data_IF_639341143662
#
_entry.id   IF_639341143662
#
_cell.length_a   1.000
_cell.length_b   1.000
_cell.length_c   1.000
_cell.angle_alpha   90.00
_cell.angle_beta   90.00
_cell.angle_gamma   90.00
#
_symmetry.space_group_name_H-M   'P 1'
#
loop_
_entity.id
_entity.type
_entity.pdbx_description
1 polymer ?
#
# COMPACT_ATOMS: atom_id res chain seq x y z
N UNK A 1 58.57 -7.97 42.28
CA UNK A 1 58.95 -6.34 41.19
C UNK A 1 59.00 -7.37 39.68
N UNK A 2 59.76 -7.52 39.08
CA UNK A 2 59.82 -8.35 37.41
C UNK A 2 58.77 -8.54 37.42
N UNK A 3 58.36 -9.61 38.05
CA UNK A 3 57.07 -10.18 37.87
C UNK A 3 55.75 -10.02 38.12
N UNK A 4 55.53 -8.83 38.81
CA UNK A 4 54.53 -8.36 39.36
C UNK A 4 54.37 -7.18 38.28
N UNK A 5 55.43 -6.13 37.50
CA UNK A 5 55.18 -5.34 36.89
C UNK A 5 54.76 -6.07 35.21
N UNK A 6 54.96 -7.03 34.80
CA UNK A 6 54.91 -7.60 33.61
C UNK A 6 53.12 -8.47 33.77
N UNK A 7 52.76 -8.98 34.92
CA UNK A 7 51.50 -9.34 35.09
C UNK A 7 50.64 -7.56 35.20
N UNK A 8 50.81 -6.86 35.55
CA UNK A 8 50.33 -5.41 35.24
C UNK A 8 50.13 -5.12 34.42
N UNK A 9 51.63 -5.02 33.46
CA UNK A 9 51.34 -5.05 32.00
C UNK A 9 50.38 -5.57 31.23
N UNK A 10 50.40 -6.83 31.28
CA UNK A 10 49.83 -8.14 30.47
C UNK A 10 48.30 -7.31 30.75
N UNK A 11 47.85 -6.93 31.80
CA UNK A 11 46.57 -6.74 32.59
C UNK A 11 45.90 -5.20 32.34
N UNK A 12 47.28 -4.32 32.00
CA UNK A 12 46.90 -3.13 31.38
C UNK A 12 46.04 -3.15 30.05
N UNK A 13 47.28 -4.15 28.89
CA UNK A 13 46.76 -4.33 27.52
C UNK A 13 45.36 -5.18 27.34
N UNK A 14 45.01 -5.99 28.21
CA UNK A 14 43.41 -7.10 28.20
C UNK A 14 42.60 -5.94 28.74
N UNK A 15 42.35 -5.36 29.66
CA UNK A 15 41.43 -4.25 30.36
C UNK A 15 41.67 -2.71 29.60
N UNK A 16 42.46 -2.55 28.87
CA UNK A 16 42.62 -1.34 28.54
C UNK A 16 42.50 -0.51 27.52
N UNK A 17 43.76 -1.80 27.00
CA UNK A 17 44.40 -1.32 25.74
C UNK A 17 43.54 -2.25 24.25
N UNK A 18 42.78 -3.47 24.71
CA UNK A 18 42.87 -4.18 23.94
C UNK A 18 40.96 -3.71 23.76
N UNK A 19 40.28 -2.95 24.40
CA UNK A 19 39.14 -2.98 24.72
C UNK A 19 39.14 -1.44 23.88
N UNK A 20 40.07 -0.40 24.17
CA UNK A 20 40.29 0.69 23.81
C UNK A 20 40.78 0.61 21.86
N UNK A 21 41.11 -0.51 21.56
CA UNK A 21 41.51 -0.75 20.42
C UNK A 21 40.52 -1.35 19.30
N UNK A 22 39.37 -1.52 20.20
CA UNK A 22 38.31 -2.81 19.80
C UNK A 22 37.22 -1.36 19.33
N UNK A 23 37.17 -0.78 20.48
CA UNK A 23 36.38 0.54 20.00
C UNK A 23 36.94 1.20 19.00
N UNK A 24 38.45 1.41 18.80
CA UNK A 24 39.11 2.49 17.68
C UNK A 24 38.59 1.51 16.28
N UNK A 25 38.69 0.32 16.43
CA UNK A 25 38.59 -0.25 15.40
C UNK A 25 37.20 -0.50 14.78
N UNK A 26 36.06 -0.32 15.80
CA UNK A 26 35.01 0.01 15.31
C UNK A 26 34.20 0.93 14.92
N UNK A 27 34.48 2.13 15.36
CA UNK A 27 34.72 3.92 15.06
C UNK A 27 35.50 3.88 13.78
N UNK A 28 36.54 3.58 13.50
CA UNK A 28 37.27 3.58 12.10
C UNK A 28 36.93 2.99 10.85
N UNK A 29 36.24 1.78 11.42
CA UNK A 29 35.16 0.84 10.26
C UNK A 29 34.27 1.34 10.14
N UNK A 30 33.42 2.15 11.22
CA UNK A 30 32.13 2.89 10.38
C UNK A 30 32.38 4.43 9.89
N UNK A 31 33.97 4.66 10.37
CA UNK A 31 33.82 6.39 9.88
C UNK A 31 34.35 6.00 8.32
N UNK A 32 35.72 4.80 8.49
CA UNK A 32 36.07 4.89 6.78
C UNK A 32 35.47 4.04 5.56
N UNK A 33 33.98 3.38 6.10
CA UNK A 33 33.54 3.23 4.98
C UNK A 33 32.58 4.33 4.02
N UNK A 34 32.90 5.59 3.80
CA UNK A 34 32.01 6.45 3.66
C UNK A 34 30.44 5.97 3.82
N UNK A 35 29.89 5.51 4.39
CA UNK A 35 28.75 5.39 5.39
C UNK A 35 27.78 6.35 6.55
N UNK A 36 27.27 6.58 6.20
CA UNK A 36 26.56 7.35 6.96
C UNK A 36 25.51 6.43 7.64
N UNK A 37 25.37 6.67 8.90
CA UNK A 37 24.61 5.99 9.53
C UNK A 37 23.51 6.72 9.76
N UNK A 38 22.30 6.48 9.70
CA UNK A 38 21.07 7.19 10.81
C UNK A 38 20.50 6.45 11.79
N UNK A 39 19.96 6.30 13.03
CA UNK A 39 19.36 6.09 13.76
C UNK A 39 17.82 5.92 13.42
N UNK A 40 17.13 5.51 13.52
CA UNK A 40 15.32 5.35 12.85
C UNK A 40 14.72 4.65 14.53
N UNK A 41 13.75 5.15 14.98
CA UNK A 41 12.98 4.28 16.21
C UNK A 41 11.39 4.29 15.83
N UNK A 42 11.33 2.95 15.87
CA UNK A 42 9.95 2.44 15.54
C UNK A 42 9.38 2.66 16.36
N UNK A 43 8.15 3.14 16.84
CA UNK A 43 7.20 3.10 18.00
C UNK A 43 5.73 2.92 17.06
N UNK A 44 4.73 2.65 17.72
CA UNK A 44 2.73 2.88 17.60
C UNK A 44 2.89 4.38 17.46
N UNK A 45 1.98 5.00 16.76
CA UNK A 45 1.91 6.22 16.41
C UNK A 45 1.40 7.02 17.85
N UNK A 46 0.59 6.57 18.95
CA UNK A 46 0.44 6.86 20.07
C UNK A 46 1.07 6.96 20.79
N UNK A 47 2.22 6.24 20.69
CA UNK A 47 3.48 6.10 21.42
C UNK A 47 4.82 7.01 21.28
N UNK A 48 4.71 7.55 20.16
CA UNK A 48 5.72 8.83 19.46
C UNK A 48 6.01 7.98 18.10
N UNK A 49 5.50 7.10 16.91
CA UNK A 49 5.48 6.64 15.98
C UNK A 49 7.34 6.93 15.27
N UNK A 50 7.50 7.21 14.28
CA UNK A 50 8.99 7.22 13.95
C UNK A 50 9.55 8.10 14.47
N UNK A 51 10.80 8.35 14.49
CA UNK A 51 11.74 8.74 15.48
C UNK A 51 13.03 9.02 14.82
N UNK A 52 14.00 10.05 13.72
CA UNK A 52 12.52 11.07 13.05
C UNK A 52 11.74 10.87 12.04
N UNK A 53 10.87 11.30 11.96
CA UNK A 53 10.05 10.89 10.74
C UNK A 53 10.27 11.82 9.82
N UNK A 54 11.42 13.17 9.44
CA UNK A 54 11.67 13.80 8.51
C UNK A 54 13.43 13.44 8.72
N UNK A 55 13.49 12.68 7.21
CA UNK A 55 15.31 12.10 7.43
C UNK A 55 15.69 13.34 5.58
N UNK A 56 16.76 13.70 6.31
CA UNK A 56 17.38 14.35 4.61
C UNK A 56 18.66 13.65 4.52
N UNK A 57 18.90 13.29 3.54
CA UNK A 57 20.15 12.95 2.82
C UNK A 57 20.43 13.58 1.51
N UNK A 58 21.38 13.23 0.63
CA UNK A 58 21.91 14.01 -0.76
C UNK A 58 22.28 12.39 -1.81
N UNK A 59 21.90 13.31 -2.90
CA UNK A 59 22.46 12.46 -3.99
C UNK A 59 23.87 11.78 -4.43
N UNK A 60 23.50 10.25 -4.27
CA UNK A 60 24.53 9.41 -4.54
C UNK A 60 25.45 9.47 -3.15
N UNK A 61 25.35 9.70 -1.96
CA UNK A 61 25.49 9.22 -0.24
C UNK A 61 25.04 7.91 0.00
N UNK A 62 26.00 7.04 0.39
CA UNK A 62 26.12 5.95 0.46
C UNK A 62 25.01 5.82 2.03
N UNK A 63 23.85 5.50 2.68
CA UNK A 63 23.53 5.61 3.60
C UNK A 63 23.24 4.56 4.50
N UNK A 64 23.31 4.30 6.04
CA UNK A 64 22.86 3.17 6.48
C UNK A 64 21.71 3.42 7.57
N UNK A 65 20.31 2.99 7.36
CA UNK A 65 19.20 3.11 8.38
C UNK A 65 19.20 2.12 9.40
N UNK A 66 19.83 2.05 10.41
CA UNK A 66 19.39 1.28 11.70
C UNK A 66 18.18 1.67 12.62
N UNK A 67 17.03 0.39 12.17
CA UNK A 67 15.90 0.78 12.26
C UNK A 67 15.68 -0.26 13.88
N UNK A 68 14.93 0.22 14.67
CA UNK A 68 14.87 -0.10 16.08
C UNK A 68 13.56 0.01 16.52
N UNK A 69 12.79 -1.29 16.92
CA UNK A 69 11.54 -1.26 17.47
C UNK A 69 11.69 -1.71 18.85
N UNK A 70 10.77 -0.66 19.41
CA UNK A 70 10.88 -0.29 21.07
C UNK A 70 9.36 -1.08 21.62
N UNK A 71 8.58 -1.11 20.98
CA UNK A 71 7.45 -2.03 21.73
C UNK A 71 6.77 -2.94 21.00
N UNK A 72 6.42 -3.05 19.94
CA UNK A 72 5.24 -3.79 19.49
C UNK A 72 6.35 -4.38 17.85
N UNK A 73 5.68 -5.63 17.22
CA UNK A 73 6.53 -5.69 15.53
C UNK A 73 6.13 -4.36 14.81
N UNK A 74 7.47 -3.99 14.09
CA UNK A 74 6.79 -2.99 12.88
C UNK A 74 7.53 -4.11 12.13
N UNK A 75 7.48 -3.44 10.84
CA UNK A 75 8.03 -3.51 9.72
C UNK A 75 8.75 -1.99 8.96
N UNK A 76 9.41 -1.99 7.98
CA UNK A 76 9.56 -1.03 7.13
C UNK A 76 9.71 -0.58 5.62
N UNK A 77 9.08 0.16 4.92
CA UNK A 77 8.99 0.11 3.74
C UNK A 77 9.26 1.47 2.86
N UNK A 78 9.87 1.59 2.11
CA UNK A 78 10.14 2.79 1.04
C UNK A 78 10.51 2.43 0.21
N UNK A 79 8.84 2.20 -1.04
CA UNK A 79 9.13 1.56 -2.30
C UNK A 79 9.84 2.50 -3.11
N UNK A 80 9.65 3.98 -3.29
CA UNK A 80 10.37 4.70 -3.94
C UNK A 80 11.89 4.68 -4.24
N UNK A 81 12.13 4.40 -3.02
CA UNK A 81 13.70 3.75 -2.69
C UNK A 81 14.08 2.06 -2.89
N UNK A 82 13.37 1.21 -3.19
CA UNK A 82 13.79 0.38 -3.37
C UNK A 82 13.58 -0.50 -1.78
N UNK A 83 12.99 0.41 -0.65
CA UNK A 83 13.46 -0.42 0.59
C UNK A 83 12.51 -0.99 1.85
N UNK A 84 12.65 -2.47 1.82
CA UNK A 84 11.85 -2.75 2.44
C UNK A 84 12.47 -4.16 3.61
N UNK A 85 12.25 -3.99 4.80
CA UNK A 85 12.32 -4.81 6.35
C UNK A 85 10.75 -5.34 6.19
N UNK A 86 10.74 -6.72 6.39
CA UNK A 86 9.56 -7.27 6.75
C UNK A 86 9.28 -7.51 7.91
N UNK A 87 10.14 -7.52 8.97
CA UNK A 87 9.80 -7.78 10.43
C UNK A 87 11.04 -7.07 11.43
N UNK A 88 10.51 -6.40 12.40
CA UNK A 88 11.60 -5.43 13.08
C UNK A 88 10.82 -6.30 14.97
N UNK A 89 11.75 -6.87 15.48
CA UNK A 89 10.79 -7.44 16.82
C UNK A 89 11.15 -6.28 17.60
N UNK A 90 10.41 -6.42 18.92
CA UNK A 90 10.72 -5.08 19.88
C UNK A 90 12.13 -5.63 20.26
N UNK A 91 13.00 -4.66 21.18
CA UNK A 91 14.30 -4.72 21.19
C UNK A 91 15.37 -4.30 20.24
N UNK A 92 14.95 -5.43 18.97
CA UNK A 92 16.30 -5.47 17.73
C UNK A 92 16.30 -4.28 16.99
N UNK A 93 17.13 -4.11 16.53
CA UNK A 93 17.73 -3.26 15.33
C UNK A 93 17.74 -4.46 14.33
N UNK A 94 16.86 -3.58 12.87
CA UNK A 94 17.16 -4.01 11.21
C UNK A 94 18.15 -3.29 11.11
N UNK A 95 18.66 -3.24 10.28
CA UNK A 95 20.39 -2.69 8.84
C UNK A 95 19.35 -2.78 7.63
N UNK A 96 19.73 -1.77 6.97
CA UNK A 96 19.32 -1.78 5.74
C UNK A 96 20.42 -0.37 5.18
N UNK A 97 20.75 -0.80 3.63
CA UNK A 97 21.65 0.26 3.10
C UNK A 97 21.04 0.73 1.99
N UNK A 98 21.62 1.86 1.78
CA UNK A 98 20.91 2.30 0.57
C UNK A 98 21.78 3.72 -0.59
N UNK A 99 22.21 3.62 -1.65
CA UNK A 99 22.24 5.27 -2.41
C UNK A 99 21.18 5.50 -3.25
N UNK A 100 20.50 6.82 -2.98
CA UNK A 100 19.62 7.62 -3.90
C UNK A 100 20.05 8.43 -4.73
N UNK A 101 19.69 7.36 -6.39
CA UNK A 101 20.41 8.04 -7.23
C UNK A 101 19.27 9.49 -7.76
N UNK A 102 18.44 9.97 -7.14
CA UNK A 102 17.44 11.02 -7.77
C UNK A 102 17.23 11.65 -6.66
N UNK A 103 17.15 13.14 -6.76
CA UNK A 103 16.81 13.78 -5.51
C UNK A 103 15.08 13.81 -5.84
N UNK A 104 14.43 13.85 -4.42
CA UNK A 104 12.99 13.86 -4.38
C UNK A 104 12.77 13.18 -3.03
N UNK A 105 11.51 13.43 -2.56
CA UNK A 105 10.71 13.27 -1.21
C UNK A 105 10.16 11.48 -1.61
N UNK A 106 10.17 11.02 -0.72
CA UNK A 106 10.27 9.28 -0.82
C UNK A 106 9.60 9.10 0.46
N UNK A 107 8.37 8.73 0.30
CA UNK A 107 7.45 8.68 1.49
C UNK A 107 8.33 6.65 2.25
N UNK A 108 8.21 6.42 3.74
CA UNK A 108 8.48 5.47 4.32
C UNK A 108 7.04 5.06 4.87
N UNK A 109 6.69 4.14 5.64
CA UNK A 109 5.77 3.75 6.30
C UNK A 109 5.94 2.22 7.02
N UNK A 110 5.34 2.01 7.97
CA UNK A 110 5.24 0.92 8.91
C UNK A 110 4.38 -0.46 7.79
N UNK A 111 5.31 -1.46 7.49
CA UNK A 111 4.81 -2.08 6.63
C UNK A 111 4.12 -3.60 7.33
N UNK A 112 3.63 -3.61 9.26
CA UNK A 112 3.40 -4.67 9.56
C UNK A 112 2.28 -4.05 10.91
N UNK A 113 1.42 -4.54 11.11
CA UNK A 113 0.04 -3.87 11.98
C UNK A 113 0.61 -3.61 13.24
N UNK A 114 0.97 -2.57 13.82
CA UNK A 114 1.57 -2.21 14.82
C UNK A 114 0.75 -1.65 15.58
N UNK A 115 -0.67 -1.34 15.41
CA UNK A 115 -2.03 -0.48 15.71
C UNK A 115 -2.92 -0.28 15.16
N UNK A 116 -3.89 -0.05 15.82
CA UNK A 116 -5.19 0.62 14.98
C UNK A 116 -4.74 1.84 14.26
N UNK A 117 -4.03 2.68 14.68
CA UNK A 117 -3.68 3.83 13.75
C UNK A 117 -2.83 3.41 13.37
N UNK A 118 -2.16 2.30 12.53
CA UNK A 118 -1.05 1.48 12.04
C UNK A 118 -1.10 2.43 10.87
N UNK A 119 -1.74 2.58 9.84
CA UNK A 119 -1.59 3.29 8.43
C UNK A 119 -0.74 4.77 8.82
N UNK A 120 -1.23 5.94 10.08
CA UNK A 120 -0.51 6.69 10.16
C UNK A 120 1.01 6.85 10.43
N UNK A 121 1.70 5.78 10.68
CA UNK A 121 2.60 5.41 11.02
C UNK A 121 3.88 5.45 9.59
N UNK A 122 4.28 7.17 9.32
CA UNK A 122 4.66 7.26 7.84
C UNK A 122 5.52 8.42 8.50
N UNK A 123 6.47 8.36 7.43
CA UNK A 123 7.65 9.33 7.28
C UNK A 123 8.28 9.55 5.99
N UNK A 124 8.99 11.06 6.22
CA UNK A 124 9.52 11.14 4.53
C UNK A 124 11.37 10.98 4.54
N UNK A 125 11.81 10.72 3.39
CA UNK A 125 13.22 10.47 2.98
C UNK A 125 13.06 11.55 2.08
N UNK A 126 13.75 12.98 2.96
CA UNK A 126 14.26 14.20 1.25
C UNK A 126 15.59 13.66 0.87
N UNK A 127 15.40 13.35 0.00
CA UNK A 127 17.25 13.43 -0.85
C UNK A 127 17.11 14.82 -1.64
N UNK A 128 17.96 15.61 -1.49
CA UNK A 128 18.61 17.01 -1.88
C UNK A 128 19.75 16.30 -2.72
N UNK A 129 19.83 17.25 -4.33
CA UNK A 129 20.50 17.72 -4.54
C UNK A 129 21.97 18.97 -3.96
N UNK A 130 22.67 18.74 -3.69
CA UNK A 130 23.16 20.33 -3.35
C UNK A 130 24.21 20.83 -4.64
N UNK A 131 23.91 20.58 -5.74
CA UNK A 131 24.11 21.10 -7.05
C UNK A 131 23.36 21.98 -7.20
N UNK A 132 22.02 21.60 -7.20
CA UNK A 132 20.78 21.74 -7.41
C UNK A 132 19.72 21.85 -6.50
N UNK A 133 19.78 22.79 -5.54
CA UNK A 133 18.82 22.85 -4.10
C UNK A 133 17.39 23.10 -4.66
N UNK A 134 16.66 22.67 -5.95
CA UNK A 134 15.58 23.38 -6.52
C UNK A 134 15.03 22.04 -5.81
N UNK A 135 13.76 22.59 -4.94
CA UNK A 135 12.79 21.82 -4.92
C UNK A 135 12.19 20.63 -5.72
N UNK A 136 12.40 19.44 -5.44
CA UNK A 136 11.43 18.06 -6.75
C UNK A 136 10.47 18.22 -6.24
N UNK A 137 9.70 18.28 -7.51
CA UNK A 137 7.87 17.65 -7.71
C UNK A 137 7.66 17.02 -7.32
N UNK A 138 6.78 16.06 -6.29
CA UNK A 138 6.59 15.06 -5.73
C UNK A 138 5.92 14.01 -7.05
N UNK A 139 5.77 14.54 -8.33
CA UNK A 139 4.75 13.71 -9.47
C UNK A 139 5.25 12.82 -10.04
N UNK A 140 4.98 12.07 -10.48
CA UNK A 140 5.38 11.16 -11.79
C UNK A 140 4.89 12.18 -13.18
N UNK A 141 6.06 11.23 -13.89
CA UNK A 141 6.17 12.33 -14.80
C UNK A 141 5.22 12.22 -15.78
N UNK A 142 4.15 11.24 -15.61
CA UNK A 142 2.86 11.36 -16.32
C UNK A 142 1.86 11.38 -15.56
N UNK A 143 0.49 12.35 -15.34
CA UNK A 143 -0.77 11.92 -14.84
C UNK A 143 -0.98 10.87 -14.29
N UNK A 144 -2.13 10.31 -12.86
CA UNK A 144 -2.58 9.08 -13.08
C UNK A 144 -3.51 9.07 -14.25
N UNK A 145 -4.26 8.38 -14.10
CA UNK A 145 -5.26 7.40 -15.05
C UNK A 145 -6.07 8.20 -15.18
N UNK A 146 -6.84 8.35 -14.01
CA UNK A 146 -8.34 8.97 -13.33
C UNK A 146 -8.35 10.40 -14.47
N UNK A 147 -7.20 11.04 -14.22
CA UNK A 147 -6.79 12.48 -14.50
C UNK A 147 -6.80 12.35 -15.76
N UNK A 148 -5.94 11.82 -16.50
CA UNK A 148 -5.78 11.71 -18.04
C UNK A 148 -7.33 11.05 -19.16
N UNK A 149 -8.42 10.26 -18.19
CA UNK A 149 -9.65 10.05 -18.35
C UNK A 149 -10.53 11.02 -17.67
N UNK A 150 -10.31 12.21 -17.42
CA UNK A 150 -10.99 13.49 -16.84
C UNK A 150 -12.19 12.80 -16.01
N UNK A 151 -11.96 11.82 -15.31
CA UNK A 151 -12.75 11.22 -13.69
C UNK A 151 -12.99 11.77 -12.81
N UNK A 152 -14.22 12.36 -12.51
CA UNK A 152 -14.69 12.93 -11.58
C UNK A 152 -15.06 11.89 -10.17
N UNK A 153 -13.80 11.92 -9.22
CA UNK A 153 -13.58 10.67 -8.32
C UNK A 153 -14.80 10.98 -7.23
N UNK A 154 -15.24 12.54 -6.96
CA UNK A 154 -16.26 12.52 -5.82
C UNK A 154 -17.62 12.28 -6.66
N UNK A 155 -18.09 12.08 -7.97
CA UNK A 155 -19.23 12.61 -8.94
C UNK A 155 -19.79 10.81 -8.48
N UNK A 156 -21.31 10.58 -8.02
CA UNK A 156 -22.36 9.70 -7.94
C UNK A 156 -21.86 9.11 -9.38
N UNK A 157 -21.99 7.67 -8.87
CA UNK A 157 -21.34 6.11 -9.76
C UNK A 157 -22.53 5.31 -9.05
N UNK A 158 -23.89 5.34 -9.21
CA UNK A 158 -24.93 4.42 -9.15
C UNK A 158 -24.69 3.10 -10.56
N UNK A 159 -24.51 2.04 -10.39
CA UNK A 159 -25.10 0.77 -10.79
C UNK A 159 -26.61 1.04 -11.88
N UNK A 160 -26.45 0.98 -12.97
CA UNK A 160 -28.10 0.81 -13.79
C UNK A 160 -28.87 -0.25 -13.08
N UNK A 161 -27.54 -1.42 -12.62
CA UNK A 161 -28.41 -2.33 -12.82
C UNK A 161 -27.62 -3.30 -11.06
N UNK A 162 -28.49 -4.17 -10.78
CA UNK A 162 -27.94 -4.69 -9.31
C UNK A 162 -28.00 -6.00 -9.76
N UNK A 163 -27.26 -7.03 -9.28
CA UNK A 163 -28.09 -8.65 -9.63
C UNK A 163 -28.08 -9.00 -8.32
N UNK A 164 -29.34 -10.23 -8.18
CA UNK A 164 -30.30 -10.69 -6.75
C UNK A 164 -28.96 -11.57 -6.25
N UNK A 165 -28.15 -12.41 -6.91
CA UNK A 165 -27.35 -13.25 -5.76
C UNK A 165 -25.85 -12.41 -6.75
N UNK A 166 -24.95 -13.29 -5.62
CA UNK A 166 -23.36 -13.11 -5.73
C UNK A 166 -22.92 -13.30 -7.42
N UNK A 167 -22.41 -12.74 -8.22
CA UNK A 167 -22.39 -13.22 -9.16
C UNK A 167 -21.07 -14.41 -8.82
N UNK A 168 -20.48 -15.34 -9.79
CA UNK A 168 -19.85 -16.44 -9.57
C UNK A 168 -18.73 -16.63 -11.42
N UNK A 169 -17.62 -16.20 -10.97
CA UNK A 169 -16.75 -16.48 -12.63
C UNK A 169 -16.66 -17.91 -13.22
N UNK A 170 -16.91 -19.05 -11.69
CA UNK A 170 -16.91 -20.07 -11.93
C UNK A 170 -18.17 -20.81 -12.70
N UNK A 171 -19.51 -20.44 -12.59
CA UNK A 171 -20.62 -20.37 -13.48
C UNK A 171 -20.89 -19.72 -14.84
N UNK A 172 -19.97 -18.63 -14.79
CA UNK A 172 -19.98 -17.76 -16.08
C UNK A 172 -19.11 -18.68 -17.02
N UNK A 173 -17.48 -19.39 -16.22
CA UNK A 173 -17.14 -19.99 -16.93
C UNK A 173 -17.57 -21.41 -17.69
N UNK A 174 -18.56 -21.97 -17.38
CA UNK A 174 -18.99 -22.64 -17.19
C UNK A 174 -20.76 -23.29 -18.23
N UNK A 175 -20.40 -21.36 -18.57
CA UNK A 175 -21.79 -21.57 -19.75
C UNK A 175 -20.83 -21.79 -21.51
N UNK A 176 -19.43 -22.20 -21.15
CA UNK A 176 -18.31 -21.74 -22.40
C UNK A 176 -19.02 -20.86 -23.55
N UNK A 177 -19.35 -19.48 -23.18
CA UNK A 177 -19.38 -18.43 -23.79
C UNK A 177 -18.13 -17.49 -23.95
N UNK A 178 -17.54 -17.43 -24.91
CA UNK A 178 -16.34 -16.58 -25.25
C UNK A 178 -16.93 -14.94 -25.32
N UNK A 179 -16.07 -14.39 -24.13
CA UNK A 179 -16.33 -13.22 -23.56
C UNK A 179 -16.23 -11.71 -25.38
N UNK A 180 -16.31 -10.81 -25.08
CA UNK A 180 -15.80 -9.87 -26.14
C UNK A 180 -14.25 -9.59 -25.80
N UNK A 181 -13.39 -9.89 -26.96
CA UNK A 181 -12.36 -9.34 -26.92
C UNK A 181 -11.70 -8.66 -26.30
N UNK A 182 -12.18 -7.59 -25.78
CA UNK A 182 -11.63 -6.24 -25.37
C UNK A 182 -12.26 -6.04 -23.76
N UNK A 183 -12.68 -7.03 -23.24
CA UNK A 183 -12.84 -7.98 -21.81
C UNK A 183 -11.75 -8.51 -21.39
N UNK A 184 -11.23 -9.01 -22.00
CA UNK A 184 -9.87 -10.05 -22.11
C UNK A 184 -8.20 -8.79 -21.94
N UNK A 185 -8.48 -7.56 -21.68
CA UNK A 185 -7.43 -6.79 -21.87
C UNK A 185 -7.71 -6.00 -20.50
N UNK A 186 -6.64 -6.12 -19.67
CA UNK A 186 -6.64 -5.46 -18.26
C UNK A 186 -7.15 -3.91 -18.24
N UNK A 187 -5.93 -3.31 -19.45
CA UNK A 187 -6.03 -1.88 -19.49
C UNK A 187 -7.29 -1.01 -20.10
N UNK A 188 -8.08 -1.85 -20.85
CA UNK A 188 -9.65 -1.99 -21.79
C UNK A 188 -10.20 -1.93 -20.42
N UNK A 189 -10.72 -2.86 -19.53
CA UNK A 189 -11.42 -3.40 -18.60
C UNK A 189 -11.51 -2.47 -17.64
N UNK A 190 -10.44 -1.94 -16.93
CA UNK A 190 -10.49 -1.16 -15.65
C UNK A 190 -11.21 0.00 -16.21
N UNK A 191 -11.20 0.82 -16.89
CA UNK A 191 -12.09 1.63 -17.73
C UNK A 191 -13.33 1.75 -17.58
N UNK A 192 -13.83 0.43 -17.54
CA UNK A 192 -15.53 0.44 -17.31
C UNK A 192 -15.68 0.08 -15.93
N UNK A 193 -17.61 0.63 -15.58
CA UNK A 193 -17.89 0.10 -14.33
C UNK A 193 -18.62 -1.66 -14.60
N UNK A 194 -18.86 -2.01 -14.02
CA UNK A 194 -19.16 -3.41 -13.90
C UNK A 194 -20.55 -3.56 -14.79
N UNK A 195 -21.20 -2.41 -13.86
CA UNK A 195 -22.64 -2.35 -14.33
C UNK A 195 -22.84 -1.82 -15.72
N UNK A 196 -21.77 -0.89 -16.37
CA UNK A 196 -22.24 -0.54 -18.14
C UNK A 196 -21.54 -1.86 -18.63
N UNK A 197 -20.75 -2.87 -18.43
CA UNK A 197 -20.21 -4.14 -19.22
C UNK A 197 -21.59 -5.09 -19.32
N UNK A 198 -22.27 -5.32 -17.61
CA UNK A 198 -23.69 -5.82 -17.66
C UNK A 198 -24.73 -5.79 -18.86
N UNK A 199 -24.89 -3.90 -18.76
CA UNK A 199 -25.64 -3.58 -20.05
C UNK A 199 -24.83 -3.67 -21.42
N UNK A 200 -23.59 -3.55 -21.83
CA UNK A 200 -23.26 -4.14 -23.00
C UNK A 200 -23.56 -5.64 -23.11
N UNK A 201 -23.55 -6.72 -22.36
CA UNK A 201 -23.91 -8.13 -22.67
C UNK A 201 -25.22 -7.98 -23.08
N UNK A 202 -26.21 -7.67 -22.57
CA UNK A 202 -27.62 -7.65 -22.66
C UNK A 202 -28.00 -6.86 -23.43
N UNK A 203 -27.26 -6.17 -24.06
CA UNK A 203 -27.72 -5.12 -25.71
C UNK A 203 -26.71 -6.23 -27.00
N UNK A 204 -26.17 -7.21 -26.68
CA UNK A 204 -25.42 -8.03 -27.49
C UNK A 204 -26.22 -9.56 -27.83
N UNK A 205 -26.74 -9.61 -28.99
CA UNK A 205 -27.44 -10.31 -29.35
C UNK A 205 -26.94 -12.11 -29.35
N UNK A 206 -25.24 -11.90 -29.35
CA UNK A 206 -25.00 -13.11 -28.97
C UNK A 206 -24.74 -13.79 -27.53
N UNK A 207 -25.63 -12.91 -26.57
CA UNK A 207 -25.90 -13.18 -25.22
C UNK A 207 -27.46 -13.32 -25.14
N UNK A 208 -28.26 -12.81 -25.76
CA UNK A 208 -29.65 -12.93 -25.69
C UNK A 208 -30.14 -14.02 -24.93
N UNK A 209 -29.98 -15.18 -25.03
CA UNK A 209 -30.63 -16.41 -24.71
C UNK A 209 -30.71 -16.09 -23.09
N UNK A 210 -29.23 -15.69 -22.54
CA UNK A 210 -28.71 -15.80 -21.27
C UNK A 210 -29.88 -15.15 -20.52
N UNK A 211 -30.03 -15.55 -19.19
CA UNK A 211 -30.53 -14.70 -18.40
C UNK A 211 -30.09 -13.44 -17.60
N UNK A 212 -30.29 -12.61 -16.34
CA UNK A 212 -29.67 -11.59 -16.08
C UNK A 212 -28.33 -12.08 -14.77
N UNK A 213 -28.89 -12.97 -14.46
CA UNK A 213 -27.87 -13.82 -13.41
C UNK A 213 -26.23 -14.50 -14.26
N UNK A 214 -26.96 -15.24 -15.11
CA UNK A 214 -25.94 -15.30 -16.21
C UNK A 214 -24.78 -14.57 -16.84
N UNK A 215 -25.38 -13.46 -17.40
CA UNK A 215 -24.93 -11.77 -17.22
C UNK A 215 -23.49 -11.49 -16.50
N UNK A 216 -24.62 -11.73 -15.34
CA UNK A 216 -24.05 -11.07 -14.41
C UNK A 216 -22.36 -12.18 -13.64
N UNK A 217 -22.73 -13.12 -14.20
CA UNK A 217 -21.90 -14.45 -13.85
C UNK A 217 -20.41 -14.45 -14.96
N UNK A 218 -21.09 -13.77 -16.32
CA UNK A 218 -19.91 -13.63 -17.36
C UNK A 218 -19.34 -12.03 -16.94
N UNK A 219 -19.81 -11.08 -16.46
CA UNK A 219 -19.47 -9.92 -15.85
C UNK A 219 -18.36 -10.37 -14.84
N UNK A 220 -19.03 -11.24 -14.05
CA UNK A 220 -17.78 -11.70 -12.86
C UNK A 220 -16.10 -12.19 -13.65
N UNK A 221 -16.73 -13.53 -14.40
CA UNK A 221 -15.64 -14.39 -15.82
C UNK A 221 -14.70 -12.88 -15.89
N UNK A 222 -15.02 -11.92 -16.47
CA UNK A 222 -14.11 -10.96 -17.38
C UNK A 222 -13.46 -10.21 -16.21
N UNK A 223 -13.77 -9.94 -14.75
CA UNK A 223 -12.84 -9.62 -13.79
C UNK A 223 -11.91 -10.91 -13.33
N UNK A 224 -12.44 -12.00 -13.20
CA UNK A 224 -11.46 -13.03 -13.47
C UNK A 224 -10.37 -13.54 -13.90
N UNK A 225 -10.44 -13.10 -15.35
CA UNK A 225 -9.83 -13.37 -16.30
C UNK A 225 -8.67 -11.96 -16.62
N UNK A 226 -9.18 -10.95 -15.92
CA UNK A 226 -7.81 -9.63 -16.08
C UNK A 226 -6.95 -10.29 -14.69
N UNK A 227 -7.36 -10.39 -13.64
CA UNK A 227 -6.85 -10.71 -12.67
C UNK A 227 -5.37 -11.80 -12.48
N UNK A 228 -4.15 -11.40 -12.04
CA UNK A 228 -3.09 -11.95 -12.24
C UNK A 228 -3.04 -13.58 -10.90
N UNK A 229 -2.78 -14.14 -11.43
CA UNK A 229 -2.02 -15.52 -10.67
C UNK A 229 -1.63 -14.68 -9.04
N UNK A 230 -2.41 -15.17 -7.94
CA UNK A 230 -2.19 -14.72 -6.52
C UNK A 230 -2.64 -13.91 -6.29
N UNK A 231 -3.18 -12.83 -7.24
CA UNK A 231 -3.83 -11.09 -6.78
C UNK A 231 -4.50 -10.90 -5.63
N UNK A 232 -5.58 -11.75 -5.68
CA UNK A 232 -6.52 -12.34 -4.51
C UNK A 232 -5.78 -12.45 -3.54
N UNK A 233 -5.31 -12.97 -3.29
CA UNK A 233 -3.93 -13.22 -1.96
C UNK A 233 -3.31 -12.25 -1.37
N UNK A 234 -2.36 -11.87 -2.23
CA UNK A 234 -1.89 -10.87 -1.93
C UNK A 234 -2.47 -9.31 -1.99
N UNK A 235 -3.50 -9.29 -2.15
CA UNK A 235 -4.65 -7.92 -2.22
C UNK A 235 -5.55 -8.03 -0.68
N UNK A 236 -5.67 -9.02 -0.22
CA UNK A 236 -5.85 -9.60 1.15
C UNK A 236 -5.18 -9.09 2.01
N UNK A 237 -3.45 -9.83 1.83
CA UNK A 237 -2.83 -8.95 2.80
C UNK A 237 -2.99 -7.83 2.91
N UNK A 238 -2.85 -7.10 1.78
CA UNK A 238 -2.54 -5.34 1.79
C UNK A 238 -4.02 -4.87 2.26
N UNK A 239 -4.95 -5.63 1.97
CA UNK A 239 -6.25 -5.21 2.64
C UNK A 239 -6.75 -5.05 3.76
N UNK A 240 -6.00 -6.10 4.50
CA UNK A 240 -6.19 -6.55 5.87
C UNK A 240 -5.19 -5.28 6.50
N UNK A 241 -4.05 -5.11 6.04
CA UNK A 241 -3.27 -4.56 6.59
C UNK A 241 -3.63 -3.38 6.87
N UNK A 242 -3.76 -2.50 5.48
CA UNK A 242 -4.13 -0.85 5.03
C UNK A 242 -5.29 -0.93 4.93
N UNK A 243 -6.56 -1.33 4.72
CA UNK A 243 -7.85 -1.01 4.93
C UNK A 243 -8.77 -1.09 5.84
N UNK A 244 -8.49 -2.86 6.28
CA UNK A 244 -9.86 -3.16 6.90
C UNK A 244 -9.85 -2.27 8.30
N UNK A 245 -9.02 -1.83 8.87
CA UNK A 245 -9.15 -0.95 10.38
C UNK A 245 -10.01 -0.03 10.49
N UNK A 246 -10.75 0.88 8.76
CA UNK A 246 -11.69 1.56 8.27
C UNK A 246 -12.71 1.09 7.63
N UNK A 247 -12.52 0.44 7.31
CA UNK A 247 -13.81 -0.64 5.85
C UNK A 247 -13.89 -2.19 6.45
N UNK A 248 -13.63 -2.25 7.73
CA UNK A 248 -13.69 -3.73 8.25
C UNK A 248 -13.26 -4.69 7.42
N UNK A 249 -13.02 -6.10 8.00
CA UNK A 249 -12.45 -7.15 7.53
C UNK A 249 -13.74 -7.65 6.61
N UNK A 250 -14.51 -7.52 7.12
CA UNK A 250 -15.76 -7.65 5.96
C UNK A 250 -16.05 -6.73 4.73
N UNK A 251 -15.65 -5.60 4.55
CA UNK A 251 -15.50 -4.23 3.79
C UNK A 251 -16.99 -3.36 4.26
N UNK A 252 -17.65 -3.48 4.99
CA UNK A 252 -18.68 -2.77 5.64
C UNK A 252 -18.91 -1.25 5.72
N UNK A 253 -17.50 -1.35 5.73
CA UNK A 253 -17.40 0.34 6.12
C UNK A 253 -17.56 0.55 7.76
N UNK A 254 -17.25 -0.66 8.50
CA UNK A 254 -18.11 -0.78 10.09
C UNK A 254 -16.57 -0.94 11.11
N UNK A 255 -15.41 -0.64 10.30
CA UNK A 255 -13.85 -0.69 11.23
C UNK A 255 -13.80 0.28 12.06
N UNK A 256 -13.14 -0.43 13.38
CA UNK A 256 -13.24 0.87 14.19
C UNK A 256 -12.77 1.91 14.16
N UNK A 257 -11.59 1.59 13.62
CA UNK A 257 -10.89 3.23 13.16
C UNK A 257 -11.85 4.57 12.07
N UNK A 258 -12.67 4.19 11.04
CA UNK A 258 -13.45 4.48 10.72
C UNK A 258 -15.00 4.88 10.98
N UNK A 259 -15.60 4.45 11.70
CA UNK A 259 -16.89 4.89 12.27
C UNK A 259 -17.25 6.03 12.28
N UNK A 260 -16.80 7.02 12.65
CA UNK A 260 -16.90 8.11 12.84
C UNK A 260 -16.04 9.07 12.28
N UNK A 261 -15.77 8.70 11.16
CA UNK A 261 -14.90 9.56 9.91
C UNK A 261 -16.07 10.42 9.42
N UNK A 262 -15.87 11.37 8.92
CA UNK A 262 -16.68 12.30 8.22
C UNK A 262 -17.41 11.82 6.70
N UNK A 263 -16.27 10.64 5.97
CA UNK A 263 -16.63 10.14 5.18
C UNK A 263 -17.16 10.93 3.81
N UNK A 264 -17.83 10.15 3.08
CA UNK A 264 -18.57 11.01 1.84
C UNK A 264 -19.58 11.74 2.71
N UNK A 265 -20.03 12.22 3.54
CA UNK A 265 -20.96 12.91 4.51
C UNK A 265 -20.41 14.09 4.36
N UNK A 266 -19.31 14.24 4.20
CA UNK A 266 -18.27 15.52 3.99
C UNK A 266 -18.64 16.01 2.93
N UNK A 267 -18.74 15.74 1.78
CA UNK A 267 -18.78 15.93 0.28
C UNK A 267 -20.00 15.82 -0.13
N UNK A 268 -21.58 15.01 0.40
CA UNK A 268 -22.41 15.01 -0.33
C UNK A 268 -23.55 14.94 1.09
N UNK A 269 -24.55 16.34 0.78
CA UNK A 269 -25.09 15.90 2.02
C UNK A 269 -26.42 14.72 2.39
N UNK A 270 -26.41 14.32 3.10
CA UNK A 270 -27.47 13.04 3.00
C UNK A 270 -26.49 12.22 2.62
N UNK A 271 -25.55 11.65 2.54
CA UNK A 271 -24.87 10.65 3.11
C UNK A 271 -24.31 9.91 4.36
N UNK A 272 -24.54 8.92 4.75
CA UNK A 272 -23.77 7.94 5.69
C UNK A 272 -22.49 8.69 5.99
N UNK A 273 -21.79 8.94 7.24
CA UNK A 273 -20.51 9.69 7.64
C UNK A 273 -20.27 7.65 7.84
N UNK A 274 -18.60 7.59 7.55
CA UNK A 274 -17.61 6.65 7.95
C UNK A 274 -17.62 6.42 6.51
N UNK A 275 -16.59 5.13 6.47
CA UNK A 275 -15.79 4.86 5.16
C UNK A 275 -17.04 4.04 4.31
N UNK A 276 -16.33 3.74 3.02
CA UNK A 276 -17.73 3.51 1.94
C UNK A 276 -17.61 1.80 2.45
N UNK A 277 -18.94 1.62 2.09
CA UNK A 277 -19.44 0.07 2.40
C UNK A 277 -19.03 -1.08 0.77
N UNK A 278 -17.98 -1.45 0.92
CA UNK A 278 -17.43 -2.08 -0.40
C UNK A 278 -18.64 -3.97 -0.95
N UNK A 279 -19.44 -3.35 -0.15
CA UNK A 279 -20.60 -4.99 -0.10
C UNK A 279 -22.28 -4.28 -0.91
N UNK A 280 -21.73 -2.99 -0.76
CA UNK A 280 -22.79 -1.58 -1.51
C UNK A 280 -23.11 -2.47 -3.07
N UNK A 281 -22.96 -3.10 -3.34
CA UNK A 281 -23.34 -3.64 -5.13
C UNK A 281 -24.06 -1.75 -5.79
N UNK A 282 -24.99 -1.29 -5.76
CA UNK A 282 -25.74 0.02 -6.11
C UNK A 282 -24.02 1.32 -6.05
N UNK A 283 -22.96 1.34 -5.48
CA UNK A 283 -22.26 2.37 -5.34
C UNK A 283 -20.64 1.03 -6.66
N UNK A 284 -20.59 0.05 -5.54
CA UNK A 284 -19.57 -0.76 -5.95
C UNK A 284 -19.30 -1.10 -7.57
N UNK A 285 -20.68 -1.78 -8.10
CA UNK A 285 -21.02 -2.23 -9.66
C UNK A 285 -21.01 -0.82 -10.63
N UNK A 286 -21.27 0.06 -9.70
CA UNK A 286 -21.24 1.42 -11.15
C UNK A 286 -19.71 2.18 -10.40
N UNK A 287 -19.04 1.55 -9.81
CA UNK A 287 -17.42 2.07 -9.94
C UNK A 287 -16.29 1.55 -11.20
N UNK A 288 -15.96 2.28 -11.82
CA UNK A 288 -14.60 1.51 -12.28
C UNK A 288 -13.39 1.38 -11.55
N UNK A 289 -12.65 0.12 -11.90
CA UNK A 289 -11.49 -0.09 -11.68
C UNK A 289 -10.71 1.44 -11.44
N UNK A 290 -10.13 2.19 -12.71
CA UNK A 290 -9.99 3.57 -12.93
C UNK A 290 -10.23 4.72 -11.56
N UNK A 291 -11.63 4.45 -11.26
CA UNK A 291 -12.12 5.39 -10.23
C UNK A 291 -12.04 4.76 -8.70
N UNK A 292 -11.84 3.07 -8.60
CA UNK A 292 -11.23 2.74 -7.27
C UNK A 292 -9.93 3.38 -7.07
N UNK A 293 -8.61 2.68 -8.04
CA UNK A 293 -7.59 3.66 -8.32
C UNK A 293 -7.16 4.95 -7.69
N UNK A 294 -8.44 5.91 -8.46
CA UNK A 294 -7.83 7.57 -8.42
C UNK A 294 -8.46 7.63 -6.40
N UNK A 295 -9.21 6.81 -6.38
CA UNK A 295 -9.73 7.54 -4.86
C UNK A 295 -8.52 6.64 -3.68
N UNK A 296 -8.07 5.31 -3.87
CA UNK A 296 -6.63 5.25 -3.18
C UNK A 296 -5.64 6.13 -3.30
N UNK A 297 -5.10 6.64 -4.23
CA UNK A 297 -3.86 7.45 -4.63
C UNK A 297 -4.34 8.56 -4.45
N UNK A 298 -5.27 8.99 -4.60
CA UNK A 298 -5.39 10.78 -4.13
C UNK A 298 -6.18 11.02 -2.41
N UNK A 299 -6.67 9.63 -2.14
CA UNK A 299 -7.05 9.74 -0.93
C UNK A 299 -8.12 10.42 -0.64
N UNK A 300 -9.52 10.30 0.12
CA UNK A 300 -10.59 11.22 0.31
C UNK A 300 -10.09 12.56 0.91
N UNK A 301 -10.32 13.77 0.40
CA UNK A 301 -10.20 14.68 0.56
C UNK A 301 -11.31 14.96 1.75
N UNK A 302 -11.36 15.94 2.98
CA UNK A 302 -12.23 15.96 3.89
C UNK A 302 -12.80 14.67 4.80
N UNK A 303 -12.33 13.44 3.82
CA UNK A 303 -13.22 12.14 4.17
C UNK A 303 -12.40 11.37 5.65
N UNK A 304 -11.20 11.58 5.99
CA UNK A 304 -10.04 10.90 6.87
C UNK A 304 -9.20 9.66 6.31
N UNK A 305 -9.42 9.30 4.66
CA UNK A 305 -9.06 8.26 4.21
C UNK A 305 -7.44 8.78 3.79
N UNK A 306 -6.57 8.36 4.20
CA UNK A 306 -5.06 8.54 3.74
C UNK A 306 -4.79 8.29 2.46
N UNK A 307 -3.91 9.32 1.49
CA UNK A 307 -3.46 9.21 0.10
C UNK A 307 -2.71 7.40 0.33
N UNK A 308 -2.47 7.04 -0.93
CA UNK A 308 -1.40 5.47 -0.52
C UNK A 308 -0.82 5.29 -1.77
N UNK A 309 -0.89 6.45 -2.73
CA UNK A 309 -0.07 6.93 -4.10
C UNK A 309 1.65 7.07 -3.71
N UNK A 310 1.82 6.98 -2.69
CA UNK A 310 3.55 7.01 -2.49
C UNK A 310 3.84 6.12 -1.71
N UNK A 311 3.15 4.93 -1.50
CA UNK A 311 2.92 3.80 -0.94
C UNK A 311 2.89 2.11 -1.66
N UNK A 312 1.61 2.53 -2.70
CA UNK A 312 1.57 1.65 -3.58
C UNK A 312 1.65 1.70 -5.10
N UNK A 313 2.55 0.53 -5.45
CA UNK A 313 2.91 0.18 -7.06
C UNK A 313 1.53 -0.03 -7.70
N UNK A 314 1.84 -0.35 -9.20
CA UNK A 314 1.07 -0.48 -9.78
C UNK A 314 0.49 -1.78 -9.52
N UNK A 315 1.24 -2.72 -9.35
CA UNK A 315 1.09 -4.01 -8.90
C UNK A 315 -0.21 -4.44 -7.43
N UNK A 316 0.37 -3.32 -6.73
CA UNK A 316 -0.42 -3.50 -5.38
C UNK A 316 -1.52 -3.08 -5.42
N UNK A 317 -1.25 -1.29 -6.51
CA UNK A 317 -3.32 -1.52 -6.67
C UNK A 317 -3.90 -2.18 -7.23
N UNK A 318 -3.62 -2.87 -8.64
CA UNK A 318 -4.35 -3.95 -9.13
C UNK A 318 -4.65 -5.09 -7.95
N UNK A 319 -3.86 -5.55 -7.33
CA UNK A 319 -4.32 -6.69 -6.26
C UNK A 319 -5.02 -6.19 -5.20
N UNK A 320 -5.20 -5.12 -4.43
CA UNK A 320 -5.85 -4.66 -3.81
C UNK A 320 -7.27 -4.32 -3.98
N UNK A 321 -7.33 -3.66 -5.46
CA UNK A 321 -9.14 -3.84 -6.21
C UNK A 321 -9.59 -5.11 -6.66
N UNK A 322 -8.64 -5.71 -6.95
CA UNK A 322 -9.11 -6.90 -7.40
C UNK A 322 -10.13 -8.01 -6.30
N UNK A 323 -9.12 -7.72 -5.09
CA UNK A 323 -9.49 -8.24 -3.74
C UNK A 323 -10.97 -7.17 -3.19
N UNK A 324 -10.82 -5.88 -3.17
CA UNK A 324 -12.22 -5.20 -3.20
C UNK A 324 -13.35 -5.51 -3.74
N UNK A 325 -13.16 -6.27 -5.14
CA UNK A 325 -14.14 -6.53 -6.08
C UNK A 325 -14.27 -8.06 -5.90
N UNK A 326 -13.88 -8.73 -4.74
CA UNK A 326 -14.19 -10.15 -3.97
C UNK A 326 -15.05 -10.08 -3.17
N UNK A 327 -15.54 -8.83 -2.34
CA UNK A 327 -16.63 -8.50 -1.84
C UNK A 327 -17.67 -8.64 -2.74
N UNK A 328 -18.00 -8.77 -3.70
CA UNK A 328 -19.38 -8.53 -4.80
C UNK A 328 -19.08 -9.56 -5.82
N UNK A 329 -17.94 -10.24 -6.47
CA UNK A 329 -18.19 -11.15 -6.99
C UNK A 329 -17.07 -12.38 -6.33
N UNK A 330 -17.71 -13.27 -6.77
CA UNK A 330 -17.44 -14.75 -6.11
C UNK A 330 -15.99 -15.18 -7.47
N UNK A 331 -14.78 -14.84 -7.34
CA UNK A 331 -13.80 -15.06 -8.29
C UNK A 331 -12.68 -15.72 -7.91
N UNK A 332 -12.81 -16.90 -7.52
CA UNK A 332 -12.57 -17.76 -6.52
C UNK A 332 -12.06 -17.75 -5.08
N UNK A 333 -11.40 -18.86 -4.66
CA UNK A 333 -10.68 -18.84 -3.42
C UNK A 333 -9.84 -17.93 -3.36
N UNK A 334 -9.84 -17.59 -2.27
CA UNK A 334 -8.82 -16.31 -1.63
C UNK A 334 -7.90 -16.89 -0.19
N UNK A 335 -7.32 -17.79 -0.76
CA UNK A 335 -6.53 -18.75 -0.03
C UNK A 335 -5.10 -18.42 0.34
#
# INVERSE_FOLDING_TARGET
>A
MRRELFALSVLFLLLVVFPLSLFGYQAWRTHAAGVRVIELTASAPDKGDWQPKDLRVQVSEKVRLRIKATDVIHGFVAPGLGLAVDEIAPGHVAEIEFVATQPGRYVFACSRWCSVDHWRMRGVIEVIDPTNPAPVPMSPSTPPLYQQLNIDLDAPHLAAAIPTTRPSAARGDALDIALPSDLHNASSLCRLAPADVFQRLRADPTYGALSDAELWDMVALAWLRVTLDGSLQRGRQLYGRDCAACHGQMGKGDGPAGRNLPGLAAMQAGAKSGPADFTDAGRMLGASDVLLQGKILRGGMGSGMPEWGSLYGETDMQDVIAYIRSFLFDLGPVN
#
